data_IF_701832488674
#
_entry.id   IF_701832488674
#
_cell.length_a   1.000
_cell.length_b   1.000
_cell.length_c   1.000
_cell.angle_alpha   90.00
_cell.angle_beta   90.00
_cell.angle_gamma   90.00
#
_symmetry.space_group_name_H-M   'P 1'
#
loop_
_entity.id
_entity.type
_entity.pdbx_description
1 polymer ?
#
# COMPACT_ATOMS: atom_id res chain seq x y z
N UNK A 1 20.16 -9.61 20.65
CA UNK A 1 20.48 -8.67 19.53
C UNK A 1 19.35 -7.81 18.76
N UNK A 2 19.35 -6.88 19.25
CA UNK A 2 18.31 -5.85 18.19
C UNK A 2 18.08 -6.26 16.82
N UNK A 3 17.32 -6.61 16.31
CA UNK A 3 17.14 -6.95 14.80
C UNK A 3 16.47 -5.92 14.26
N UNK A 4 16.50 -5.31 12.76
CA UNK A 4 15.88 -4.41 12.35
C UNK A 4 15.08 -4.89 10.92
N UNK A 5 14.03 -4.18 11.13
CA UNK A 5 12.65 -4.46 9.61
C UNK A 5 12.16 -3.31 9.21
N UNK A 6 12.15 -3.15 8.02
CA UNK A 6 11.94 -1.35 6.93
C UNK A 6 10.48 -2.06 6.28
N UNK A 7 9.76 -0.80 6.14
CA UNK A 7 8.55 -1.48 5.95
C UNK A 7 7.83 -0.41 4.76
N UNK A 8 8.18 -0.67 3.86
CA UNK A 8 8.05 0.19 2.52
C UNK A 8 6.43 0.41 2.21
N UNK A 9 6.80 2.09 1.75
CA UNK A 9 4.76 2.42 1.23
C UNK A 9 5.07 1.75 -0.08
N UNK A 10 3.68 0.88 0.12
CA UNK A 10 3.05 0.35 -0.83
C UNK A 10 2.10 1.35 -2.16
N UNK A 11 2.15 1.18 -3.31
CA UNK A 11 1.89 2.52 -4.32
C UNK A 11 1.09 1.30 -5.07
N UNK A 12 -0.25 1.67 -5.65
CA UNK A 12 -1.16 1.24 -6.39
C UNK A 12 -1.15 1.90 -7.67
N UNK A 13 -0.26 1.74 -8.47
CA UNK A 13 0.26 2.52 -9.77
C UNK A 13 -1.09 2.06 -10.21
N UNK A 14 -1.91 1.34 -10.27
CA UNK A 14 -3.36 1.18 -11.04
C UNK A 14 -4.22 0.65 -9.57
N UNK A 15 -5.81 0.62 -10.04
CA UNK A 15 -6.53 -0.25 -9.23
C UNK A 15 -7.76 -0.30 -9.75
N UNK A 16 -8.03 -1.53 -10.28
CA UNK A 16 -9.56 -1.60 -10.99
C UNK A 16 -10.17 -2.69 -10.24
N UNK A 17 -11.30 -1.84 -9.92
CA UNK A 17 -12.70 -2.64 -9.02
C UNK A 17 -13.46 -3.76 -10.07
N UNK A 18 -13.40 -5.14 -10.61
CA UNK A 18 -14.25 -5.90 -11.19
C UNK A 18 -14.94 -6.71 -10.92
N UNK A 19 -15.57 -6.73 -9.47
CA UNK A 19 -16.43 -7.10 -9.17
C UNK A 19 -16.29 -7.00 -7.67
N UNK A 20 -17.64 -7.70 -7.20
CA UNK A 20 -18.27 -7.55 -5.35
C UNK A 20 -18.48 -8.96 -5.26
N UNK A 21 -17.74 -9.45 -4.10
CA UNK A 21 -18.54 -11.20 -3.84
C UNK A 21 -20.16 -10.94 -2.96
N UNK A 22 -20.14 -12.12 -2.76
CA UNK A 22 -21.56 -11.56 -1.73
C UNK A 22 -21.31 -11.50 -0.27
N UNK A 23 -20.19 -11.44 0.09
CA UNK A 23 -19.73 -11.64 1.17
C UNK A 23 -18.95 -10.02 1.70
N UNK A 24 -19.69 -9.10 0.40
CA UNK A 24 -19.21 -7.67 0.13
C UNK A 24 -17.95 -6.86 0.25
N UNK A 25 -17.02 -7.87 -0.09
CA UNK A 25 -15.25 -7.82 -0.52
C UNK A 25 -15.72 -7.30 -1.96
N UNK A 26 -14.92 -6.16 -2.26
CA UNK A 26 -14.71 -6.29 -3.83
C UNK A 26 -13.57 -7.07 -4.40
N UNK A 27 -13.48 -7.12 -5.63
CA UNK A 27 -12.10 -7.82 -6.63
C UNK A 27 -11.38 -6.90 -7.23
N UNK A 28 -10.46 -7.12 -6.98
CA UNK A 28 -9.48 -6.02 -7.67
C UNK A 28 -8.71 -6.43 -8.73
N UNK A 29 -7.88 -5.52 -8.98
CA UNK A 29 -6.70 -6.10 -9.80
C UNK A 29 -6.19 -4.85 -10.24
N UNK A 30 -4.48 -4.84 -9.76
CA UNK A 30 -4.10 -3.64 -9.80
C UNK A 30 -2.39 -4.20 -9.63
N UNK A 31 -1.61 -2.97 -10.38
CA UNK A 31 -0.26 -3.60 -10.48
C UNK A 31 0.34 -2.27 -9.01
N UNK A 32 0.87 -3.23 -8.02
CA UNK A 32 1.33 -2.54 -6.83
C UNK A 32 2.77 -2.55 -6.53
N UNK A 33 3.45 -1.44 -6.66
CA UNK A 33 5.00 -1.22 -6.28
C UNK A 33 5.47 -0.62 -4.70
N UNK A 34 6.88 -1.03 -4.47
CA UNK A 34 7.38 -0.23 -3.71
C UNK A 34 7.66 0.92 -3.30
N UNK A 35 8.27 2.07 -2.89
CA UNK A 35 8.71 3.15 -2.78
C UNK A 35 9.88 2.69 -1.97
N UNK A 36 10.91 3.18 -1.96
CA UNK A 36 12.53 3.82 -1.22
C UNK A 36 11.81 4.55 0.06
N UNK A 37 11.19 5.05 0.70
CA UNK A 37 10.72 5.25 1.73
C UNK A 37 9.55 4.35 2.16
N UNK A 38 9.86 4.31 4.17
CA UNK A 38 8.92 3.72 4.72
C UNK A 38 9.19 3.70 6.19
N UNK A 39 8.58 3.03 7.10
CA UNK A 39 8.47 3.26 8.64
C UNK A 39 9.82 2.06 8.73
N UNK A 40 10.06 2.17 9.57
CA UNK A 40 11.60 1.49 10.62
C UNK A 40 11.10 0.53 11.81
N UNK A 41 11.42 -0.73 12.44
CA UNK A 41 10.87 -1.50 13.17
C UNK A 41 11.95 -2.37 13.70
N UNK A 42 12.21 -2.03 15.08
CA UNK A 42 13.29 -2.14 15.54
C UNK A 42 12.82 -3.73 16.38
N UNK A 43 13.59 -4.56 16.69
CA UNK A 43 13.10 -5.69 17.58
C UNK A 43 13.68 -6.45 18.79
N UNK A 44 13.16 -6.35 20.09
CA UNK A 44 14.09 -6.80 21.12
C UNK A 44 13.21 -7.73 21.84
N UNK A 45 13.82 -9.08 21.67
CA UNK A 45 12.93 -9.70 21.89
C UNK A 45 13.26 -9.82 23.54
N UNK A 46 12.03 -10.22 24.32
CA UNK A 46 11.93 -10.64 25.44
C UNK A 46 10.21 -10.77 26.58
N UNK A 47 10.04 -11.17 27.45
CA UNK A 47 9.16 -12.11 28.23
C UNK A 47 7.60 -11.35 27.98
N UNK A 48 7.73 -10.32 27.72
CA UNK A 48 6.45 -9.58 27.53
C UNK A 48 6.30 -8.65 26.36
N UNK A 49 5.31 -8.96 25.41
CA UNK A 49 5.12 -7.85 24.22
C UNK A 49 4.71 -6.23 24.79
N UNK A 50 5.33 -5.83 23.88
CA UNK A 50 5.39 -4.46 23.89
C UNK A 50 5.68 -3.59 22.62
N UNK A 51 4.60 -2.85 22.45
CA UNK A 51 4.96 -1.54 20.96
C UNK A 51 5.27 -0.13 21.83
N UNK A 52 6.43 0.44 21.54
CA UNK A 52 6.71 2.11 21.34
C UNK A 52 6.24 2.82 19.68
N UNK A 53 5.70 3.49 19.55
CA UNK A 53 5.46 4.49 18.59
C UNK A 53 6.25 5.82 18.64
N UNK A 54 7.09 5.99 17.33
CA UNK A 54 7.91 7.24 17.38
C UNK A 54 7.78 7.86 15.98
N UNK A 55 8.40 8.61 15.69
CA UNK A 55 8.36 9.12 14.16
C UNK A 55 7.01 10.29 13.79
N UNK A 56 7.47 10.86 12.84
CA UNK A 56 6.66 12.55 12.52
C UNK A 56 5.04 11.76 11.99
N UNK A 57 4.78 10.51 12.07
CA UNK A 57 3.56 9.78 11.67
C UNK A 57 2.85 9.31 13.11
N UNK A 58 3.66 9.71 14.23
CA UNK A 58 3.05 8.40 15.18
C UNK A 58 1.80 8.57 16.16
N UNK A 59 1.05 10.25 15.89
CA UNK A 59 0.16 10.56 16.41
C UNK A 59 -0.84 9.71 16.44
N UNK A 60 -1.74 9.40 17.20
CA UNK A 60 -3.03 8.28 16.74
C UNK A 60 -2.76 6.49 16.36
N UNK A 61 -1.59 6.44 16.34
CA UNK A 61 -1.13 4.73 15.81
C UNK A 61 -1.62 4.35 17.34
N UNK A 62 -1.89 2.72 17.31
CA UNK A 62 -2.27 2.48 18.62
C UNK A 62 -1.04 1.32 18.84
N UNK A 63 -0.71 1.48 20.23
CA UNK A 63 0.50 0.80 20.73
C UNK A 63 0.22 -0.48 21.39
N UNK A 64 -0.73 -0.98 21.58
CA UNK A 64 -1.65 -2.25 21.98
C UNK A 64 -1.86 -3.57 20.82
N UNK A 65 -2.98 -4.35 20.80
CA UNK A 65 -3.35 -5.38 20.19
C UNK A 65 -4.18 -4.72 19.01
N UNK A 66 -4.98 -3.96 19.30
CA UNK A 66 -5.70 -3.26 17.69
C UNK A 66 -4.13 -3.16 16.60
N UNK A 67 -2.74 -2.77 17.12
CA UNK A 67 -2.11 -2.55 15.84
C UNK A 67 -1.34 -4.08 15.11
N UNK A 68 -1.54 -3.60 13.61
CA UNK A 68 -1.36 -4.67 12.86
C UNK A 68 -0.29 -5.81 13.24
N UNK A 69 1.06 -4.54 13.92
CA UNK A 69 2.13 -5.20 14.38
C UNK A 69 2.20 -6.36 15.34
N UNK A 70 1.43 -5.47 16.39
CA UNK A 70 1.04 -6.27 17.38
C UNK A 70 0.59 -8.12 16.76
N UNK A 71 -0.58 -7.89 16.67
CA UNK A 71 -1.27 -9.04 15.68
C UNK A 71 -0.57 -10.10 15.06
N UNK A 72 0.30 -9.13 14.40
CA UNK A 72 1.23 -10.12 13.05
C UNK A 72 2.86 -10.86 14.26
N UNK A 73 3.18 -10.65 15.57
CA UNK A 73 3.93 -10.60 16.16
C UNK A 73 3.40 -11.85 16.87
N UNK A 74 2.18 -12.22 17.50
CA UNK A 74 1.29 -13.12 18.40
C UNK A 74 1.44 -13.96 16.82
N UNK A 75 0.78 -13.96 15.47
CA UNK A 75 0.43 -14.32 14.77
C UNK A 75 2.15 -15.49 14.74
N UNK A 76 3.32 -14.84 14.28
CA UNK A 76 4.56 -15.17 14.41
C UNK A 76 4.95 -15.95 15.52
N UNK A 77 4.08 -15.96 16.53
CA UNK A 77 4.68 -16.57 17.59
C UNK A 77 5.52 -16.22 18.63
N UNK A 78 6.28 -14.92 17.79
CA UNK A 78 7.11 -13.96 18.60
C UNK A 78 6.56 -12.70 19.94
N UNK A 79 7.58 -12.43 21.19
CA UNK A 79 7.37 -11.56 22.40
C UNK A 79 8.68 -10.97 21.89
N UNK A 80 8.10 -9.64 22.98
CA UNK A 80 9.32 -8.57 23.19
C UNK A 80 8.67 -7.13 22.89
N UNK A 81 10.14 -6.19 22.89
CA UNK A 81 9.40 -4.86 22.70
C UNK A 81 9.67 -4.35 20.85
N UNK A 82 8.69 -4.13 20.64
CA UNK A 82 9.26 -3.52 18.78
C UNK A 82 9.07 -1.86 19.08
N UNK A 83 9.85 -1.05 18.88
CA UNK A 83 10.18 0.27 18.15
C UNK A 83 9.62 0.57 17.02
N UNK A 84 8.32 1.22 16.46
CA UNK A 84 7.98 1.47 15.32
C UNK A 84 8.24 2.80 15.32
N UNK A 85 8.97 3.41 14.15
CA UNK A 85 9.04 4.24 13.71
C UNK A 85 7.86 4.50 12.59
N UNK A 86 6.96 5.37 12.94
CA UNK A 86 6.36 5.91 12.18
C UNK A 86 6.56 6.96 10.63
N UNK A 87 7.50 6.78 9.52
CA UNK A 87 7.60 7.80 8.65
C UNK A 87 6.86 7.82 7.62
N UNK A 88 5.63 7.07 7.24
CA UNK A 88 4.40 7.68 6.88
C UNK A 88 3.31 7.55 6.98
N UNK A 89 2.15 8.20 7.15
CA UNK A 89 1.11 8.53 7.60
C UNK A 89 -0.09 6.96 6.97
N UNK A 90 -0.49 6.61 8.21
CA UNK A 90 -1.42 5.50 8.24
C UNK A 90 -2.75 6.12 7.85
N UNK A 91 -3.59 5.31 7.70
CA UNK A 91 -4.80 5.17 6.91
C UNK A 91 -4.62 5.96 5.66
N UNK A 92 -3.89 5.67 5.27
CA UNK A 92 -3.34 6.97 3.46
C UNK A 92 -3.22 6.17 2.09
N UNK A 93 -3.93 5.32 2.09
CA UNK A 93 -3.75 4.79 0.39
C UNK A 93 -2.77 3.56 0.16
N UNK A 94 -1.38 3.92 1.22
CA UNK A 94 0.02 3.41 1.12
C UNK A 94 0.39 2.25 1.70
N UNK A 95 -0.85 1.38 2.35
CA UNK A 95 -0.61 0.48 3.29
C UNK A 95 0.42 0.32 4.59
N UNK A 96 0.88 1.25 5.22
CA UNK A 96 1.89 1.51 5.68
C UNK A 96 1.82 0.54 7.21
N UNK A 97 -0.06 0.17 8.13
CA UNK A 97 -0.12 -0.39 8.67
C UNK A 97 0.45 -1.99 8.25
N UNK A 98 0.23 -2.43 6.97
CA UNK A 98 -0.18 -3.60 6.31
C UNK A 98 1.22 -3.62 6.08
N UNK A 99 1.87 -3.17 5.70
CA UNK A 99 3.49 -3.35 5.17
C UNK A 99 4.64 -3.09 6.83
N UNK A 100 4.07 -2.28 7.75
CA UNK A 100 4.67 -3.12 9.47
C UNK A 100 4.06 -4.17 9.70
N UNK A 101 2.88 -4.98 9.30
CA UNK A 101 3.29 -6.18 10.25
C UNK A 101 4.00 -6.94 8.95
N UNK A 102 3.83 -7.06 7.87
CA UNK A 102 4.93 -7.71 6.67
C UNK A 102 6.22 -7.35 6.98
N UNK A 103 6.65 -6.45 7.62
CA UNK A 103 8.34 -6.20 7.98
C UNK A 103 8.33 -7.42 9.03
N UNK A 104 7.47 -7.60 10.28
CA UNK A 104 7.31 -8.35 11.36
C UNK A 104 7.47 -9.89 10.93
N UNK A 105 6.26 -10.16 10.19
CA UNK A 105 6.20 -11.67 9.60
C UNK A 105 7.89 -12.06 8.85
N UNK A 106 7.68 -11.22 7.94
CA UNK A 106 9.46 -11.37 6.89
C UNK A 106 10.55 -11.59 7.94
N UNK A 107 10.91 -11.09 9.30
CA UNK A 107 11.50 -11.07 10.63
C UNK A 107 11.39 -12.33 11.40
N UNK A 108 10.12 -12.51 11.62
CA UNK A 108 10.12 -14.17 12.93
C UNK A 108 8.93 -14.73 12.18
N UNK A 109 8.41 -15.04 10.77
CA UNK A 109 7.80 -16.23 10.47
C UNK A 109 6.00 -15.72 10.87
N UNK A 110 5.47 -17.05 10.08
CA UNK A 110 4.00 -16.68 10.59
C UNK A 110 2.96 -16.42 8.64
N UNK A 111 3.88 -16.60 7.73
CA UNK A 111 3.62 -15.63 6.33
C UNK A 111 2.59 -16.42 5.28
N UNK A 112 2.51 -17.83 6.00
CA UNK A 112 1.10 -18.05 5.36
C UNK A 112 -0.46 -17.65 5.48
N UNK A 113 -0.26 -17.33 6.95
CA UNK A 113 -1.55 -16.46 7.47
C UNK A 113 -2.05 -15.37 7.56
N UNK A 114 -0.59 -14.93 6.44
CA UNK A 114 -0.81 -12.87 6.56
C UNK A 114 -2.01 -12.59 5.63
N UNK A 115 -3.06 -13.15 5.30
CA UNK A 115 -4.36 -12.58 4.62
C UNK A 115 -5.28 -11.86 6.04
N UNK A 116 -5.10 -13.15 6.80
CA UNK A 116 -6.16 -12.65 8.80
C UNK A 116 -5.69 -11.05 8.93
N UNK A 117 -4.51 -11.09 8.62
CA UNK A 117 -3.91 -9.17 8.95
C UNK A 117 -4.64 -8.02 8.07
N UNK A 118 -5.12 -8.99 6.85
CA UNK A 118 -5.52 -7.93 6.32
C UNK A 118 -4.78 -8.33 4.46
N UNK A 119 -5.89 -7.57 3.68
CA UNK A 119 -6.27 -8.08 2.55
C UNK A 119 -4.94 -7.42 1.80
N UNK A 120 -4.01 -6.43 2.26
CA UNK A 120 -2.53 -5.33 1.77
C UNK A 120 -1.37 -6.24 2.15
N UNK A 121 -1.59 -7.64 3.43
CA UNK A 121 -0.36 -8.06 3.78
C UNK A 121 -0.02 -8.92 3.21
N UNK A 122 -0.09 -9.91 2.01
CA UNK A 122 0.39 -10.53 1.42
C UNK A 122 1.49 -9.74 0.34
N UNK A 123 0.53 -8.89 -0.51
CA UNK A 123 1.46 -8.47 -1.18
C UNK A 123 2.80 -7.58 -0.39
N UNK A 124 2.60 -6.94 0.66
CA UNK A 124 3.81 -6.65 1.02
C UNK A 124 4.60 -7.08 1.75
N UNK A 125 4.59 -8.71 1.91
CA UNK A 125 5.24 -9.90 2.33
C UNK A 125 6.00 -9.93 1.11
N UNK A 126 5.74 -9.64 -0.32
CA UNK A 126 6.42 -9.95 -1.54
C UNK A 126 7.26 -9.12 -1.71
N UNK A 127 7.26 -7.64 -1.11
CA UNK A 127 8.28 -6.55 -1.11
C UNK A 127 8.70 -6.04 -2.48
N UNK A 128 7.99 -6.56 -3.96
CA UNK A 128 8.71 -6.86 -4.98
C UNK A 128 7.24 -6.03 -5.94
N UNK A 129 7.32 -5.33 -6.82
CA UNK A 129 6.35 -4.90 -7.90
C UNK A 129 5.63 -6.43 -8.54
N UNK A 130 4.32 -6.39 -7.89
CA UNK A 130 3.43 -7.10 -8.31
C UNK A 130 1.95 -7.03 -8.86
N UNK A 131 1.57 -7.60 -9.57
CA UNK A 131 -0.40 -7.69 -9.94
C UNK A 131 -0.74 -8.50 -8.80
N UNK A 132 -1.87 -7.72 -8.00
CA UNK A 132 -2.92 -8.09 -7.24
C UNK A 132 -4.24 -8.03 -7.62
N UNK A 133 -4.44 -9.39 -7.09
CA UNK A 133 -5.88 -9.79 -7.80
C UNK A 133 -6.75 -10.23 -6.46
N UNK A 134 -7.88 -10.43 -6.83
CA UNK A 134 -8.96 -11.22 -5.81
C UNK A 134 -9.47 -10.09 -4.92
N UNK A 135 -9.47 -10.27 -3.81
CA UNK A 135 -9.07 -9.49 -2.13
C UNK A 135 -8.33 -8.51 -2.11
N UNK A 136 -6.95 -9.49 -2.86
CA UNK A 136 -5.70 -9.13 -2.41
C UNK A 136 -5.18 -10.49 -2.43
N UNK A 137 -5.45 -11.40 -1.96
CA UNK A 137 -4.64 -13.23 -2.24
C UNK A 137 -4.09 -13.48 -2.83
N UNK A 138 -4.55 -13.20 -4.78
CA UNK A 138 -3.46 -13.35 -5.77
C UNK A 138 -2.84 -12.69 -6.37
N UNK A 139 -1.63 -12.94 -5.84
CA UNK A 139 -0.11 -12.13 -6.52
C UNK A 139 0.54 -13.02 -7.46
N UNK A 140 0.55 -12.06 -8.38
CA UNK A 140 1.36 -12.49 -9.79
C UNK A 140 2.75 -11.81 -9.96
N UNK A 141 3.85 -12.71 -10.47
CA UNK A 141 5.54 -11.83 -10.11
C UNK A 141 5.07 -11.32 -11.53
N UNK A 142 5.49 -9.70 -11.63
CA UNK A 142 6.03 -9.21 -13.26
C UNK A 142 6.96 -9.01 -13.85
N UNK A 143 6.61 -9.07 -15.00
CA UNK A 143 8.82 -8.81 -15.44
C UNK A 143 9.48 -7.24 -14.76
N UNK A 144 10.28 -6.94 -14.81
CA UNK A 144 11.24 -6.26 -14.20
C UNK A 144 10.58 -4.96 -14.73
N UNK A 145 10.27 -3.96 -13.93
CA UNK A 145 9.65 -2.40 -14.42
C UNK A 145 11.19 -1.69 -14.59
N UNK A 146 10.79 -0.85 -15.40
CA UNK A 146 11.38 0.47 -15.65
C UNK A 146 12.34 1.29 -14.55
N UNK A 147 13.24 2.02 -14.55
CA UNK A 147 13.25 2.42 -13.44
C UNK A 147 12.53 4.05 -13.63
N UNK A 148 11.91 4.67 -12.51
CA UNK A 148 11.44 5.63 -12.08
C UNK A 148 11.74 6.18 -10.89
N UNK A 149 11.54 7.94 -10.62
CA UNK A 149 11.37 8.06 -9.67
C UNK A 149 9.70 8.39 -8.95
N UNK A 150 9.61 8.00 -7.46
CA UNK A 150 8.19 8.58 -7.37
C UNK A 150 8.27 9.34 -6.22
N UNK A 151 7.06 10.70 -6.67
CA UNK A 151 7.19 11.47 -5.67
C UNK A 151 5.76 11.22 -4.76
N UNK A 152 5.55 10.86 -3.44
CA UNK A 152 4.10 10.78 -2.87
C UNK A 152 4.08 12.23 -2.49
N UNK A 153 2.54 12.86 -2.38
CA UNK A 153 2.35 13.98 -1.92
C UNK A 153 0.85 13.43 -0.87
N UNK A 154 0.31 13.18 0.43
CA UNK A 154 -0.60 13.18 0.96
C UNK A 154 -1.37 14.55 2.09
N UNK A 155 -2.74 14.82 1.45
CA UNK A 155 -2.80 16.35 1.96
C UNK A 155 -3.82 15.87 3.53
N UNK A 156 -3.09 15.17 4.12
CA UNK A 156 -2.94 15.31 5.11
C UNK A 156 -4.82 14.99 5.65
N UNK A 157 -5.78 14.29 5.24
CA UNK A 157 -6.94 14.13 5.75
C UNK A 157 -6.96 12.48 5.61
N UNK A 158 -7.94 12.07 6.19
CA UNK A 158 -8.15 11.07 6.54
C UNK A 158 -9.38 10.64 5.33
N UNK A 159 -9.59 9.56 4.45
CA UNK A 159 -10.38 8.65 3.73
C UNK A 159 -10.73 7.39 3.93
N UNK A 160 -12.18 7.67 4.21
CA UNK A 160 -12.50 6.33 5.25
C UNK A 160 -12.81 5.42 3.92
N UNK A 161 -12.31 4.04 3.81
CA UNK A 161 -12.04 3.23 2.68
C UNK A 161 -13.14 2.96 2.41
N UNK A 162 -14.30 2.56 3.37
CA UNK A 162 -15.86 1.83 2.98
C UNK A 162 -16.43 3.02 2.45
N UNK A 163 -16.38 4.09 2.81
CA UNK A 163 -17.66 5.39 2.18
C UNK A 163 -17.13 5.34 0.56
N UNK A 164 -15.45 5.20 0.31
CA UNK A 164 -15.17 5.39 -1.08
C UNK A 164 -15.78 4.17 -2.09
N UNK A 165 -15.40 2.56 -1.54
CA UNK A 165 -16.26 1.31 -2.46
C UNK A 165 -17.38 1.75 -2.30
N UNK A 166 -17.96 2.58 -1.66
CA UNK A 166 -19.49 2.48 -1.77
C UNK A 166 -19.99 3.57 -2.84
N UNK A 167 -18.94 4.79 -2.61
CA UNK A 167 -19.60 5.50 -4.02
C UNK A 167 -18.98 5.30 -5.30
N UNK A 168 -18.02 3.85 -5.77
CA UNK A 168 -18.33 3.67 -6.87
C UNK A 168 -19.18 3.96 -7.67
N UNK A 169 -19.27 4.52 -8.62
CA UNK A 169 -20.30 4.20 -9.84
C UNK A 169 -20.84 2.80 -10.93
N UNK A 170 -19.63 2.03 -10.60
CA UNK A 170 -19.57 0.52 -10.99
C UNK A 170 -18.90 0.20 -10.47
N UNK A 171 -19.20 -1.45 -10.07
CA UNK A 171 -18.87 -2.18 -9.13
C UNK A 171 -18.22 -3.65 -10.36
N UNK A 172 -18.06 -3.09 -11.08
CA UNK A 172 -17.82 -4.58 -12.06
C UNK A 172 -17.16 -3.66 -13.68
N UNK A 173 -16.44 -3.70 -13.30
CA UNK A 173 -15.60 -2.84 -14.61
C UNK A 173 -14.31 -3.70 -15.09
N UNK A 174 -14.13 -3.82 -16.63
CA UNK A 174 -12.86 -4.11 -16.35
C UNK A 174 -11.58 -4.40 -16.02
N UNK A 175 -11.21 -5.98 -15.78
CA UNK A 175 -9.75 -5.74 -15.60
C UNK A 175 -8.62 -5.10 -16.29
N UNK A 176 -7.40 -5.24 -16.12
CA UNK A 176 -6.28 -4.86 -16.67
C UNK A 176 -6.42 -6.07 -18.13
N UNK A 177 -5.29 -6.02 -18.76
CA UNK A 177 -5.44 -6.79 -19.91
C UNK A 177 -4.68 -8.11 -19.00
N UNK A 178 -4.99 -9.24 -19.51
CA UNK A 178 -4.17 -11.01 -19.07
C UNK A 178 -2.80 -10.90 -18.63
N UNK A 179 -1.83 -10.30 -19.40
CA UNK A 179 -0.84 -10.45 -19.73
C UNK A 179 -0.26 -8.83 -19.48
N UNK A 180 0.66 -8.25 -18.56
CA UNK A 180 1.16 -7.21 -18.27
C UNK A 180 2.50 -7.27 -19.59
N UNK A 181 2.36 -6.06 -20.16
CA UNK A 181 3.63 -6.38 -21.38
C UNK A 181 5.12 -6.44 -20.49
N UNK A 182 6.31 -6.84 -21.09
CA UNK A 182 7.19 -6.19 -20.80
C UNK A 182 7.93 -4.33 -21.47
N UNK A 183 8.23 -3.84 -21.17
CA UNK A 183 8.58 -2.68 -21.20
C UNK A 183 9.97 -1.91 -21.52
N UNK A 184 10.66 -1.96 -23.03
CA UNK A 184 11.67 -1.30 -23.22
C UNK A 184 12.48 -0.61 -22.41
N UNK A 185 11.72 1.01 -22.31
CA UNK A 185 11.63 2.20 -21.83
C UNK A 185 10.75 3.04 -21.01
N UNK A 186 10.62 3.70 -20.06
CA UNK A 186 9.87 4.11 -18.87
C UNK A 186 8.76 5.12 -19.54
N UNK A 187 9.28 5.69 -20.80
CA UNK A 187 7.90 6.11 -21.59
C UNK A 187 6.94 5.17 -22.20
N UNK A 188 7.42 3.99 -22.86
CA UNK A 188 6.28 2.71 -22.93
C UNK A 188 5.68 2.32 -22.08
N UNK A 189 5.94 2.21 -20.48
CA UNK A 189 5.58 1.92 -19.18
C UNK A 189 4.61 3.14 -19.03
N UNK A 190 4.88 4.43 -18.67
CA UNK A 190 4.16 5.34 -18.27
C UNK A 190 3.02 5.94 -19.58
N UNK A 191 3.02 5.35 -20.91
CA UNK A 191 2.09 5.86 -21.95
C UNK A 191 0.84 4.37 -21.28
N UNK A 192 1.37 3.36 -21.48
CA UNK A 192 0.82 1.71 -20.97
C UNK A 192 -0.02 2.46 -19.82
N UNK A 193 0.49 2.94 -18.52
CA UNK A 193 -0.22 2.83 -17.38
C UNK A 193 -1.13 4.14 -17.19
N UNK A 194 -0.93 5.27 -18.86
CA UNK A 194 -1.65 6.21 -18.69
C UNK A 194 -3.12 5.91 -19.32
N UNK A 195 -3.34 4.46 -19.71
CA UNK A 195 -4.69 3.98 -19.97
C UNK A 195 -4.94 3.17 -19.00
N UNK A 196 -4.65 2.37 -18.12
CA UNK A 196 -5.04 2.19 -16.56
C UNK A 196 -5.84 3.66 -15.86
N UNK A 197 -6.31 2.69 -14.53
CA UNK A 197 -7.10 4.00 -13.65
C UNK A 197 -7.04 3.33 -12.57
N UNK A 198 -7.10 4.20 -11.97
CA UNK A 198 -7.71 3.97 -10.13
C UNK A 198 -9.00 4.02 -9.87
N UNK A 199 -10.00 2.91 -10.17
CA UNK A 199 -12.02 3.17 -10.01
C UNK A 199 -12.28 3.98 -8.53
N UNK A 200 -11.45 3.96 -7.81
CA UNK A 200 -11.31 4.67 -6.10
C UNK A 200 -11.16 6.03 -6.37
N UNK A 201 -10.64 6.53 -7.10
CA UNK A 201 -10.23 8.14 -7.20
C UNK A 201 -11.43 9.25 -7.11
N UNK A 202 -12.16 8.72 -7.71
CA UNK A 202 -13.21 9.81 -8.64
C UNK A 202 -14.10 9.79 -6.99
N UNK A 203 -14.54 8.69 -6.29
CA UNK A 203 -15.38 8.66 -5.12
C UNK A 203 -14.50 9.38 -4.11
N UNK A 204 -13.03 9.14 -3.77
CA UNK A 204 -12.26 9.53 -2.88
C UNK A 204 -12.38 11.05 -3.07
N UNK A 205 -12.15 11.43 -4.28
CA UNK A 205 -12.46 13.36 -4.63
C UNK A 205 -13.45 13.58 -4.07
N UNK A 206 -14.64 12.95 -4.06
CA UNK A 206 -16.03 13.43 -3.51
C UNK A 206 -15.96 13.60 -1.83
N UNK A 207 -15.14 12.60 -1.34
CA UNK A 207 -15.08 12.71 0.27
C UNK A 207 -14.11 13.44 1.10
N UNK A 208 -12.84 13.77 0.12
CA UNK A 208 -12.20 14.66 0.25
C UNK A 208 -11.28 15.30 -1.29
N UNK A 209 -12.19 16.46 -1.18
CA UNK A 209 -11.35 17.16 -2.34
C UNK A 209 -10.03 17.55 -2.32
N UNK A 210 -9.43 17.30 -1.34
CA UNK A 210 -8.12 17.51 -1.06
C UNK A 210 -7.45 17.03 -1.91
N UNK A 211 -7.76 15.84 -2.28
CA UNK A 211 -7.17 15.14 -3.41
C UNK A 211 -6.67 15.81 -4.39
N UNK A 212 -7.34 16.25 -5.24
CA UNK A 212 -7.17 17.26 -5.97
C UNK A 212 -5.84 18.40 -6.20
N UNK A 213 -5.60 18.64 -4.67
CA UNK A 213 -4.88 19.82 -4.13
C UNK A 213 -3.08 18.77 -4.31
N UNK A 214 -3.27 17.56 -4.13
CA UNK A 214 -2.07 16.61 -3.78
C UNK A 214 -1.70 16.18 -5.01
N UNK A 215 -2.97 16.07 -6.20
CA UNK A 215 -2.61 15.94 -7.54
C UNK A 215 -2.19 17.19 -8.67
N UNK A 216 -2.93 18.10 -7.96
CA UNK A 216 -1.88 19.66 -8.88
C UNK A 216 -0.77 19.87 -8.19
N UNK A 217 -0.23 19.37 -6.74
CA UNK A 217 1.34 19.56 -6.57
C UNK A 217 2.06 18.45 -7.28
N UNK A 218 1.43 17.43 -7.83
CA UNK A 218 2.26 16.73 -9.21
C UNK A 218 2.86 17.20 -10.40
N UNK A 219 2.71 18.41 -10.35
CA UNK A 219 2.97 19.09 -11.97
C UNK A 219 4.73 19.06 -12.43
N UNK A 220 4.50 18.84 -13.50
CA UNK A 220 5.65 17.77 -14.13
C UNK A 220 5.99 16.80 -14.10
N UNK A 221 5.04 15.76 -13.34
CA UNK A 221 4.90 14.46 -13.41
C UNK A 221 4.70 13.80 -15.08
N UNK A 222 5.35 12.69 -15.04
CA UNK A 222 5.28 11.61 -16.30
C UNK A 222 3.80 11.47 -16.45
N UNK A 223 3.32 11.08 -14.95
CA UNK A 223 1.72 10.56 -15.08
C UNK A 223 1.50 10.82 -13.32
N UNK A 224 0.12 11.56 -12.55
CA UNK A 224 0.04 11.54 -11.48
C UNK A 224 -1.33 10.63 -11.28
N UNK A 225 -1.84 10.12 -10.31
CA UNK A 225 -2.74 9.34 -9.90
C UNK A 225 -2.86 9.22 -7.95
N UNK A 226 -3.80 8.71 -7.60
CA UNK A 226 -4.48 8.61 -6.30
C UNK A 226 -3.08 6.68 -6.03
N UNK A 227 -3.24 6.90 -5.04
CA UNK A 227 -2.83 5.40 -4.59
C UNK A 227 -4.26 4.73 -3.79
N UNK A 228 -4.25 3.07 -3.80
CA UNK A 228 -5.33 2.88 -3.34
C UNK A 228 -6.84 3.64 -2.86
N UNK A 229 -7.25 3.93 -1.83
CA UNK A 229 -8.11 4.38 -1.45
C UNK A 229 -8.58 6.28 -1.43
N UNK A 230 -7.29 6.37 -1.40
CA UNK A 230 -6.45 7.57 -0.97
C UNK A 230 -6.04 7.88 0.67
N UNK A 231 -5.78 8.70 1.40
CA UNK A 231 -5.78 10.40 -0.10
C UNK A 231 -4.01 10.80 -0.42
N UNK A 232 -3.18 9.86 -0.49
CA UNK A 232 -1.88 9.56 -0.94
C UNK A 232 -1.75 9.76 -2.55
N UNK A 233 -1.60 10.57 -3.35
CA UNK A 233 -1.32 10.62 -4.84
C UNK A 233 0.36 10.25 -4.73
N UNK A 234 0.29 10.50 -5.73
CA UNK A 234 1.69 9.87 -6.25
C UNK A 234 1.76 10.33 -8.05
N UNK A 235 3.34 10.83 -7.97
CA UNK A 235 3.64 11.24 -9.40
C UNK A 235 5.12 10.49 -10.08
N UNK A 236 5.24 10.16 -11.37
CA UNK A 236 6.17 9.33 -11.26
C UNK A 236 7.23 10.20 -12.54
N UNK A 237 8.28 10.45 -12.04
CA UNK A 237 9.29 10.90 -12.82
C UNK A 237 10.21 10.34 -13.59
N UNK A 238 10.96 10.78 -14.38
CA UNK A 238 12.20 10.35 -15.34
C UNK A 238 13.70 9.94 -13.75
N UNK A 239 14.25 9.21 -14.05
CA UNK A 239 15.49 8.96 -13.06
C UNK A 239 16.09 10.27 -13.45
N UNK A 240 17.02 10.79 -12.71
CA UNK A 240 18.01 11.73 -12.63
C UNK A 240 17.13 13.30 -12.71
N UNK A 241 16.13 13.67 -12.78
CA UNK A 241 15.47 14.49 -13.26
C UNK A 241 15.61 15.53 -11.39
#
# INVERSE_FOLDING_TARGET
MTSEGFAPAKVNLTLHVTGQRADGYHLLDSLVVFADIGDRLWFDAGPQMRISVTGPFAEGVPVDQRNLVWQAAVLAGWTGHITLEKNVPHGAGIGGGSSDAAAVLRAFGGTADALQLGADVPVCLAHAPQRMRGIGEILDPIAPLPDLEIVLVNPRVAVPTAPVFNGLASKTNSPMADTIPAFADAAGFVHWLGAQRNDLEAPARVHAPQVDKALAALEGALLARMSGSGATCFGLYESGA
#
